data_IF_119396491795
#
_entry.id   IF_119396491795
#
_cell.length_a   1.000
_cell.length_b   1.000
_cell.length_c   1.000
_cell.angle_alpha   90.00
_cell.angle_beta   90.00
_cell.angle_gamma   90.00
#
_symmetry.space_group_name_H-M   'P 1'
#
loop_
_entity.id
_entity.type
_entity.pdbx_description
1 polymer ?
#
# COMPACT_ATOMS: atom_id res chain seq x y z
N UNK A 1 -4.38 4.44 16.91
CA UNK A 1 -2.78 5.23 16.04
C UNK A 1 -2.44 6.09 16.54
N UNK A 2 -0.40 5.45 16.30
CA UNK A 2 0.02 5.84 17.08
C UNK A 2 0.17 7.98 17.02
N UNK A 3 0.66 8.39 17.89
CA UNK A 3 0.89 9.80 18.36
C UNK A 3 2.32 10.11 17.33
N UNK A 4 3.10 9.38 16.92
CA UNK A 4 4.28 9.65 16.46
C UNK A 4 4.19 9.52 15.11
N UNK A 5 2.93 9.03 14.06
CA UNK A 5 2.52 8.98 12.82
C UNK A 5 2.09 10.35 12.10
N UNK A 6 3.27 10.24 10.73
CA UNK A 6 2.91 11.40 10.31
C UNK A 6 2.27 10.93 8.91
N UNK A 7 2.22 11.52 8.45
CA UNK A 7 1.31 11.22 6.59
C UNK A 7 2.15 12.40 5.30
N UNK A 8 3.28 11.90 5.00
CA UNK A 8 3.84 12.71 3.77
C UNK A 8 3.67 12.49 2.47
N UNK A 9 3.84 13.18 2.11
CA UNK A 9 3.17 13.63 0.12
C UNK A 9 4.53 13.58 -0.13
N UNK A 10 4.63 12.33 -0.93
CA UNK A 10 6.50 12.23 -1.70
C UNK A 10 6.43 11.72 -2.85
N UNK A 11 7.07 12.61 -4.18
CA UNK A 11 7.21 12.00 -5.55
C UNK A 11 8.57 11.30 -5.68
N UNK A 12 9.56 11.69 -4.77
CA UNK A 12 10.66 11.22 -5.09
C UNK A 12 10.81 9.58 -4.60
N UNK A 13 12.66 9.31 -4.72
CA UNK A 13 12.33 7.53 -4.34
C UNK A 13 11.73 7.73 -3.01
N UNK A 14 11.39 6.49 -2.90
CA UNK A 14 10.96 6.20 -1.32
C UNK A 14 11.93 6.02 -0.53
N UNK A 15 13.48 5.48 -1.10
CA UNK A 15 14.70 5.22 -0.28
C UNK A 15 15.68 7.06 0.07
N UNK A 16 15.12 7.72 -0.83
CA UNK A 16 15.35 9.17 -0.68
C UNK A 16 14.57 10.22 0.55
N UNK A 17 13.50 9.58 0.55
CA UNK A 17 12.10 9.82 1.70
C UNK A 17 12.79 8.65 3.17
N UNK A 18 13.28 7.55 3.08
CA UNK A 18 13.32 7.39 4.34
C UNK A 18 14.69 7.85 4.61
N UNK A 19 16.00 7.98 3.73
CA UNK A 19 17.20 9.07 4.32
C UNK A 19 16.49 10.28 5.14
N UNK A 20 15.63 11.00 4.58
CA UNK A 20 15.40 12.30 4.57
C UNK A 20 14.71 12.19 6.07
N UNK A 21 14.28 11.24 6.44
CA UNK A 21 12.96 11.46 7.56
C UNK A 21 13.75 10.58 8.92
N UNK A 22 14.92 10.17 8.40
CA UNK A 22 15.79 9.13 9.26
C UNK A 22 14.92 7.97 9.84
N UNK A 23 14.53 7.61 8.47
CA UNK A 23 13.97 6.16 8.58
C UNK A 23 14.73 4.79 8.05
N UNK A 24 14.97 3.96 8.56
CA UNK A 24 15.76 2.68 8.33
C UNK A 24 15.12 1.48 7.35
N UNK A 25 13.91 1.32 7.94
CA UNK A 25 12.50 0.01 7.53
C UNK A 25 11.72 0.70 6.74
N UNK A 26 11.04 -0.27 5.77
CA UNK A 26 10.40 -0.04 4.94
C UNK A 26 9.39 -1.26 5.31
N UNK A 27 7.98 -0.95 5.49
CA UNK A 27 7.03 -2.11 5.86
C UNK A 27 5.88 -2.08 4.69
N UNK A 28 6.09 -3.36 4.12
CA UNK A 28 5.20 -3.49 3.06
C UNK A 28 4.21 -4.66 3.32
N UNK A 29 3.14 -4.67 2.91
CA UNK A 29 2.27 -6.07 2.91
C UNK A 29 2.29 -6.56 2.03
N UNK A 30 2.15 -7.88 1.92
CA UNK A 30 1.75 -8.80 0.84
C UNK A 30 0.59 -9.25 0.69
N UNK A 31 -0.04 -9.87 -0.09
CA UNK A 31 -1.45 -10.55 0.19
C UNK A 31 -1.74 -11.62 -1.01
N UNK A 32 -0.60 -11.60 -2.31
CA UNK A 32 -0.78 -13.01 -3.30
C UNK A 32 0.62 -13.39 -3.98
N UNK A 33 0.69 -14.13 -4.48
CA UNK A 33 1.81 -14.32 -4.40
C UNK A 33 2.72 -13.66 -6.07
N UNK A 34 1.98 -13.05 -6.73
CA UNK A 34 1.87 -12.11 -7.57
C UNK A 34 2.14 -10.79 -7.13
N UNK A 35 1.98 -10.48 -5.65
CA UNK A 35 2.69 -9.54 -5.20
C UNK A 35 3.67 -9.42 -4.53
N UNK A 36 4.48 -10.74 -4.44
CA UNK A 36 5.85 -11.40 -3.48
C UNK A 36 6.59 -11.13 -4.58
N UNK A 37 6.65 -11.79 -6.06
CA UNK A 37 7.21 -11.14 -7.09
C UNK A 37 7.91 -9.59 -7.26
N UNK A 38 6.67 -8.74 -7.41
CA UNK A 38 6.82 -7.16 -7.83
C UNK A 38 7.79 -6.55 -6.19
N UNK A 39 7.02 -7.01 -5.39
CA UNK A 39 7.65 -6.78 -3.99
C UNK A 39 9.05 -6.81 -3.81
N UNK A 40 9.31 -8.44 -4.03
CA UNK A 40 10.89 -8.39 -3.75
C UNK A 40 11.59 -8.20 -4.68
N UNK A 41 11.55 -8.11 -5.93
CA UNK A 41 12.24 -7.03 -6.75
C UNK A 41 12.58 -5.64 -6.61
N UNK A 42 11.21 -4.70 -6.21
CA UNK A 42 11.22 -3.64 -5.55
C UNK A 42 12.29 -3.70 -3.91
N UNK A 43 12.17 -4.63 -3.34
CA UNK A 43 13.23 -4.55 -2.26
C UNK A 43 14.27 -4.70 -2.79
N UNK A 44 14.70 -5.51 -3.59
CA UNK A 44 16.28 -5.78 -3.82
C UNK A 44 16.75 -4.65 -4.67
N UNK A 45 15.98 -3.87 -5.44
CA UNK A 45 16.06 -2.42 -5.94
C UNK A 45 16.25 -1.28 -5.01
N UNK A 46 15.74 -1.56 -4.03
CA UNK A 46 15.62 -0.29 -2.63
C UNK A 46 17.46 -0.69 -2.10
N UNK A 47 17.19 -2.19 -1.62
CA UNK A 47 18.63 -2.11 -1.05
C UNK A 47 20.35 -1.78 -1.98
N UNK A 48 20.02 -2.09 -3.14
CA UNK A 48 21.26 -1.47 -4.17
C UNK A 48 21.17 -0.09 -3.88
N UNK A 49 20.31 0.54 -4.07
CA UNK A 49 19.94 1.97 -3.88
C UNK A 49 20.49 2.79 -2.33
N UNK A 50 20.09 1.77 -1.30
CA UNK A 50 20.52 2.25 -0.06
C UNK A 50 20.23 0.96 0.97
N UNK A 51 22.22 0.76 1.14
CA UNK A 51 22.63 -0.66 1.99
C UNK A 51 21.98 -0.51 3.33
N UNK A 52 21.06 0.47 3.91
CA UNK A 52 20.97 0.46 5.17
C UNK A 52 19.65 1.00 5.65
N UNK A 53 18.33 0.52 4.69
CA UNK A 53 17.16 0.98 4.63
C UNK A 53 17.04 -0.51 4.28
N UNK A 54 16.26 -1.86 5.35
CA UNK A 54 15.67 -3.03 5.22
C UNK A 54 14.47 -2.44 5.06
N UNK A 55 13.79 -3.64 4.21
CA UNK A 55 12.41 -3.92 3.85
C UNK A 55 12.00 -5.22 4.40
N UNK A 56 10.28 -5.05 5.26
CA UNK A 56 10.36 -5.97 6.09
C UNK A 56 8.80 -6.42 5.68
N UNK A 57 8.55 -7.37 5.45
CA UNK A 57 6.96 -7.97 4.88
C UNK A 57 5.91 -8.54 5.80
N UNK A 58 4.87 -7.83 5.65
CA UNK A 58 3.91 -8.65 5.97
C UNK A 58 2.88 -8.98 5.44
N UNK A 59 2.06 -10.42 5.95
CA UNK A 59 1.17 -11.20 5.36
C UNK A 59 -0.58 -10.36 5.72
N UNK A 60 -0.89 -10.25 4.80
CA UNK A 60 -2.50 -9.82 5.36
C UNK A 60 -2.95 -11.44 5.49
N UNK A 61 -4.76 -11.24 6.41
CA UNK A 61 -5.35 -11.93 6.62
C UNK A 61 -5.56 -12.71 5.22
N UNK A 62 -6.30 -13.88 5.32
CA UNK A 62 -6.75 -14.33 4.05
C UNK A 62 -7.85 -13.94 3.54
N UNK A 63 -8.99 -13.19 4.51
CA UNK A 63 -9.83 -12.64 3.78
C UNK A 63 -9.48 -11.71 3.66
N UNK A 64 -8.71 -11.24 3.91
CA UNK A 64 -8.08 -9.48 2.70
C UNK A 64 -7.60 -10.03 1.42
N UNK A 65 -7.17 -11.37 1.30
CA UNK A 65 -6.17 -11.44 0.40
C UNK A 65 -6.93 -10.95 -1.28
N UNK A 66 -8.10 -11.25 -1.22
CA UNK A 66 -8.76 -11.00 -2.47
C UNK A 66 -8.79 -9.47 -2.77
N UNK A 67 -8.93 -8.54 -1.75
CA UNK A 67 -9.36 -7.42 -1.55
C UNK A 67 -8.34 -6.67 -2.44
N UNK A 68 -8.47 -5.98 -3.99
CA UNK A 68 -7.41 -5.25 -4.65
C UNK A 68 -8.36 -3.87 -5.01
N UNK A 69 -7.64 -2.73 -5.47
CA UNK A 69 -8.32 -1.78 -5.44
C UNK A 69 -8.66 -1.57 -6.85
N UNK A 70 -8.53 -2.66 -7.85
CA UNK A 70 -8.98 -2.63 -9.08
C UNK A 70 -10.08 -3.33 -9.17
N UNK A 71 -10.54 -4.34 -8.56
CA UNK A 71 -11.55 -5.15 -7.90
C UNK A 71 -12.69 -4.16 -7.59
N UNK A 72 -12.22 -3.35 -6.30
CA UNK A 72 -13.16 -2.17 -5.61
C UNK A 72 -13.70 -0.65 -6.87
N UNK A 73 -12.66 -0.65 -7.38
CA UNK A 73 -13.12 0.27 -7.87
C UNK A 73 -14.46 -0.31 -9.04
N UNK A 74 -14.12 -1.49 -10.14
CA UNK A 74 -14.92 -2.09 -10.42
C UNK A 74 -16.42 -1.97 -10.12
N UNK A 75 -16.12 -2.82 -8.75
CA UNK A 75 -17.57 -3.17 -8.31
C UNK A 75 -18.22 -1.51 -7.92
N UNK A 76 -17.65 -0.48 -7.55
CA UNK A 76 -18.43 1.14 -7.68
C UNK A 76 -19.27 1.35 -9.08
N UNK A 77 -17.70 1.08 -9.97
CA UNK A 77 -18.74 1.40 -11.26
C UNK A 77 -19.86 0.27 -11.96
N UNK A 78 -20.28 -0.19 -11.35
CA UNK A 78 -21.31 -1.30 -11.52
C UNK A 78 -22.43 -0.89 -10.73
N UNK A 79 -22.48 -0.19 -9.39
CA UNK A 79 -23.00 0.58 -8.51
C UNK A 79 -22.77 -0.58 -7.40
N UNK A 80 -21.90 -1.29 -7.36
CA UNK A 80 -21.77 -2.64 -6.26
C UNK A 80 -21.63 -1.96 -5.07
N UNK A 81 -21.90 -2.80 -3.62
CA UNK A 81 -21.77 -2.80 -2.47
C UNK A 81 -20.49 -2.67 -1.96
N UNK A 82 -19.60 -1.42 -1.27
CA UNK A 82 -17.97 -2.00 -1.15
C UNK A 82 -17.99 -1.86 0.26
N UNK A 83 -18.85 -1.88 1.18
CA UNK A 83 -18.44 -1.28 2.68
C UNK A 83 -18.00 -2.43 3.01
N UNK A 84 -18.10 -4.39 2.83
CA UNK A 84 -17.31 -4.45 3.60
C UNK A 84 -15.64 -4.74 2.59
N UNK A 85 -14.86 -4.08 2.04
CA UNK A 85 -13.67 -3.63 1.32
C UNK A 85 -12.85 -2.88 1.33
N UNK A 86 -13.87 -1.99 1.76
CA UNK A 86 -12.76 -0.29 2.24
C UNK A 86 -13.92 0.60 3.25
N UNK A 87 -12.74 1.55 3.69
CA UNK A 87 -13.60 2.56 4.77
C UNK A 87 -14.37 3.47 4.22
N UNK A 88 -15.13 3.67 4.96
CA UNK A 88 -16.52 4.73 4.62
C UNK A 88 -15.71 6.28 3.79
N UNK A 89 -14.61 6.66 4.39
CA UNK A 89 -13.63 7.84 3.39
C UNK A 89 -14.01 7.60 2.22
N UNK A 90 -13.12 5.94 2.14
CA UNK A 90 -12.87 5.70 0.98
C UNK A 90 -14.03 5.23 -0.26
N UNK A 91 -15.11 4.82 0.24
CA UNK A 91 -16.33 5.15 -0.47
C UNK A 91 -16.62 6.24 -0.67
N UNK A 92 -16.98 6.91 0.16
CA UNK A 92 -16.95 8.55 -0.44
C UNK A 92 -16.56 9.03 -1.81
N UNK A 93 -15.50 8.68 -1.73
CA UNK A 93 -13.78 9.44 -2.65
C UNK A 93 -14.49 8.57 -3.97
N UNK A 94 -15.02 6.76 -4.00
CA UNK A 94 -14.92 6.60 -5.13
C UNK A 94 -16.35 6.75 -5.67
N UNK A 95 -17.28 7.39 -4.99
CA UNK A 95 -18.50 7.32 -5.15
C UNK A 95 -18.55 8.95 -6.12
N UNK A 96 -18.03 9.55 -5.32
CA UNK A 96 -17.93 11.09 -6.28
C UNK A 96 -17.46 11.05 -7.27
N UNK A 97 -16.19 10.05 -7.55
CA UNK A 97 -15.31 10.23 -8.76
C UNK A 97 -16.24 9.37 -9.91
N UNK A 98 -16.32 8.34 -9.35
CA UNK A 98 -17.23 7.26 -10.55
C UNK A 98 -18.68 7.11 -10.88
N UNK A 99 -19.23 8.20 -9.68
CA UNK A 99 -21.10 8.54 -10.00
C UNK A 99 -21.03 9.98 -10.59
#
# INVERSE_FOLDING_TARGET
MCIRDRVILFNSLTTSLCKKNNANIILRGLRAVSDFEYEFQLAGMNRKLNENIETIFLMSNIENQIISSKFVKEIVKLKGDIRKFTTKSTIRSLKEKYE
#
